data_IF_108949877687
#
_entry.id   IF_108949877687
#
_cell.length_a   1.000
_cell.length_b   1.000
_cell.length_c   1.000
_cell.angle_alpha   90.00
_cell.angle_beta   90.00
_cell.angle_gamma   90.00
#
_symmetry.space_group_name_H-M   'P 1'
#
loop_
_entity.id
_entity.type
_entity.pdbx_description
1 polymer ?
#
# COMPACT_ATOMS: atom_id res chain seq x y z
N UNK A 1 22.99 14.12 15.69
CA UNK A 1 23.62 12.88 15.04
C UNK A 1 23.00 11.85 15.16
N UNK A 2 22.67 10.87 16.03
CA UNK A 2 22.18 9.83 16.02
C UNK A 2 20.38 10.00 15.31
N UNK A 3 20.03 11.11 16.11
CA UNK A 3 18.45 11.18 16.09
C UNK A 3 17.89 11.91 14.40
N UNK A 4 19.47 12.43 14.56
CA UNK A 4 19.15 13.38 13.13
C UNK A 4 19.33 12.30 11.63
N UNK A 5 20.35 11.48 11.84
CA UNK A 5 20.68 10.31 10.86
C UNK A 5 19.67 9.59 11.07
N UNK A 6 18.39 9.04 11.81
CA UNK A 6 17.68 8.84 11.57
C UNK A 6 15.71 9.34 11.41
N UNK A 7 16.22 10.24 11.31
CA UNK A 7 15.27 11.29 10.61
C UNK A 7 15.57 11.76 8.95
N UNK A 8 17.15 11.97 8.95
CA UNK A 8 17.18 11.03 7.26
C UNK A 8 17.06 10.25 6.90
N UNK A 9 17.07 8.77 7.43
CA UNK A 9 16.81 7.66 6.92
C UNK A 9 15.82 7.20 6.60
N UNK A 10 14.91 7.59 7.79
CA UNK A 10 13.01 7.84 7.36
C UNK A 10 12.62 8.84 6.63
N UNK A 11 13.56 9.88 5.93
CA UNK A 11 12.55 10.82 5.16
C UNK A 11 13.32 10.12 3.48
N UNK A 12 14.65 9.45 3.75
CA UNK A 12 14.53 8.85 2.26
C UNK A 12 13.85 7.82 1.81
N UNK A 13 13.32 6.87 3.15
CA UNK A 13 12.62 5.61 2.98
C UNK A 13 10.99 6.02 2.59
N UNK A 14 10.60 6.87 2.97
CA UNK A 14 9.39 7.67 2.38
C UNK A 14 9.34 8.33 1.20
N UNK A 15 10.76 9.18 0.54
CA UNK A 15 10.74 9.21 -0.85
C UNK A 15 10.52 7.92 -1.80
N UNK A 16 11.41 7.10 -1.02
CA UNK A 16 11.13 5.62 -1.76
C UNK A 16 10.10 5.12 -1.96
N UNK A 17 9.29 5.06 -1.01
CA UNK A 17 7.57 5.14 -1.13
C UNK A 17 6.87 5.75 -2.00
N UNK A 18 7.34 7.10 -2.11
CA UNK A 18 6.69 8.20 -2.70
C UNK A 18 7.05 7.63 -4.85
N UNK A 19 8.40 7.27 -4.98
CA UNK A 19 9.02 7.02 -6.09
C UNK A 19 8.42 5.88 -6.63
N UNK A 20 8.32 4.79 -6.35
CA UNK A 20 8.27 3.71 -6.43
C UNK A 20 6.47 3.89 -6.72
N UNK A 21 5.16 4.39 -5.58
CA UNK A 21 3.87 4.82 -5.87
C UNK A 21 3.51 5.88 -7.08
N UNK A 22 4.39 6.32 -7.30
CA UNK A 22 4.34 7.61 -8.14
C UNK A 22 4.69 6.78 -9.82
N UNK A 23 5.31 5.56 -9.98
CA UNK A 23 5.41 4.99 -10.95
C UNK A 23 4.26 4.31 -11.03
N UNK A 24 3.71 3.50 -10.34
CA UNK A 24 2.57 3.08 -10.19
C UNK A 24 1.32 3.99 -10.71
N UNK A 25 1.24 5.20 -10.31
CA UNK A 25 0.41 5.92 -10.70
C UNK A 25 0.88 6.24 -12.23
N UNK A 26 1.76 6.84 -12.51
CA UNK A 26 2.09 7.14 -13.73
C UNK A 26 2.06 6.17 -15.19
N UNK A 27 1.67 5.55 -14.59
CA UNK A 27 1.55 4.01 -15.65
C UNK A 27 -0.28 4.05 -16.04
N UNK A 28 -0.71 4.43 -14.79
CA UNK A 28 -2.20 4.38 -14.97
C UNK A 28 -3.16 4.53 -16.84
N UNK A 29 -2.06 5.28 -17.61
CA UNK A 29 -2.63 5.59 -18.84
C UNK A 29 -2.78 4.46 -19.91
N UNK A 30 -4.00 4.09 -20.30
CA UNK A 30 -4.49 3.12 -21.61
C UNK A 30 -5.16 2.10 -21.49
N UNK A 31 -5.36 0.89 -20.34
CA UNK A 31 -6.08 0.07 -20.12
C UNK A 31 -6.11 -0.83 -19.09
N UNK A 32 -5.65 0.06 -17.99
CA UNK A 32 -5.82 -0.07 -16.63
C UNK A 32 -6.86 0.08 -15.61
N UNK A 33 -7.84 -0.03 -15.30
CA UNK A 33 -8.76 0.83 -14.87
C UNK A 33 -8.50 0.02 -13.60
N UNK A 34 -7.58 -0.16 -12.86
CA UNK A 34 -6.75 -0.12 -11.43
C UNK A 34 -7.27 1.25 -11.11
N UNK A 35 -8.39 1.22 -9.51
CA UNK A 35 -8.47 2.63 -8.94
C UNK A 35 -7.12 2.86 -8.34
N UNK A 36 -7.05 3.87 -8.26
CA UNK A 36 -5.47 4.46 -7.41
C UNK A 36 -5.66 4.30 -6.30
N UNK A 37 -6.19 3.71 -5.08
CA UNK A 37 -6.91 4.00 -4.03
C UNK A 37 -5.86 3.51 -3.17
N UNK A 38 -4.83 2.79 -3.43
CA UNK A 38 -3.80 2.11 -2.81
C UNK A 38 -2.33 2.82 -2.93
N UNK A 39 -2.47 2.87 -4.25
CA UNK A 39 -0.97 3.45 -5.13
C UNK A 39 -1.21 4.97 -4.58
N UNK A 40 -2.34 6.15 -4.61
CA UNK A 40 -2.63 7.56 -4.01
C UNK A 40 -2.25 7.16 -2.66
N UNK A 41 -2.61 6.52 -1.75
CA UNK A 41 -2.56 6.21 -0.39
C UNK A 41 -1.13 6.10 0.09
N UNK A 42 -0.43 5.63 -0.53
CA UNK A 42 0.85 5.08 -0.35
C UNK A 42 2.14 6.58 -0.74
N UNK A 43 1.40 7.15 -2.15
CA UNK A 43 1.82 8.21 -2.71
C UNK A 43 2.09 9.50 -1.61
N UNK A 44 0.72 9.38 -1.57
CA UNK A 44 0.58 10.71 -0.26
C UNK A 44 1.38 10.48 1.18
N UNK A 45 1.22 8.79 1.77
CA UNK A 45 2.09 8.86 2.83
C UNK A 45 3.52 9.36 2.69
N UNK A 46 4.15 8.62 1.56
CA UNK A 46 5.55 8.85 1.37
C UNK A 46 5.69 10.32 1.03
N UNK A 47 5.12 11.19 0.44
CA UNK A 47 4.89 12.87 0.73
C UNK A 47 5.02 13.61 1.84
N UNK A 48 3.97 12.87 2.60
CA UNK A 48 3.84 13.03 4.05
C UNK A 48 4.77 13.08 5.16
N UNK A 49 5.27 11.90 5.42
CA UNK A 49 6.73 11.17 6.05
C UNK A 49 7.63 12.22 5.67
N UNK A 50 8.34 12.08 4.26
CA UNK A 50 9.10 12.90 3.95
C UNK A 50 9.09 14.39 4.59
N UNK A 51 8.31 14.55 4.37
CA UNK A 51 8.19 16.27 4.78
C UNK A 51 8.11 15.97 6.52
N UNK A 52 7.13 15.14 7.24
CA UNK A 52 7.35 15.39 8.39
C UNK A 52 8.81 14.62 9.41
N UNK A 53 9.51 14.44 9.00
CA UNK A 53 11.04 13.77 9.46
C UNK A 53 11.82 15.10 8.93
N UNK A 54 11.50 15.82 8.10
CA UNK A 54 12.23 17.10 7.29
C UNK A 54 11.53 18.75 8.54
N UNK A 55 10.39 18.13 9.06
CA UNK A 55 9.96 19.75 9.76
C UNK A 55 10.61 20.43 10.38
N UNK A 56 11.03 20.43 11.01
CA UNK A 56 12.71 20.95 11.99
C UNK A 56 13.55 21.84 10.69
N UNK A 57 13.57 21.66 9.67
CA UNK A 57 14.01 22.14 8.71
C UNK A 57 13.13 23.40 7.69
N UNK A 58 11.82 22.50 7.87
CA UNK A 58 11.46 23.17 6.78
C UNK A 58 10.23 24.26 7.40
N UNK A 59 10.28 24.39 8.74
CA UNK A 59 9.46 25.35 9.79
C UNK A 59 8.21 25.08 9.84
N UNK A 60 7.48 23.65 9.40
CA UNK A 60 6.34 23.20 9.41
C UNK A 60 5.83 22.07 10.17
N UNK A 61 4.82 22.73 10.99
CA UNK A 61 3.86 21.50 11.65
C UNK A 61 2.87 20.84 11.05
N UNK A 62 2.86 19.33 10.05
CA UNK A 62 1.96 18.76 9.89
C UNK A 62 2.05 17.10 10.25
N UNK A 63 2.84 16.85 11.78
CA UNK A 63 2.51 15.50 12.47
C UNK A 63 0.86 15.06 12.33
N UNK A 64 0.03 15.85 12.31
CA UNK A 64 -1.32 15.24 12.41
C UNK A 64 -1.52 15.13 11.08
N UNK A 65 -1.40 15.50 9.79
CA UNK A 65 -1.67 15.39 8.52
C UNK A 65 -0.73 14.01 8.23
N UNK A 66 0.83 13.68 9.03
CA UNK A 66 1.24 12.46 8.63
C UNK A 66 0.92 11.10 9.56
N UNK A 67 -0.24 11.72 10.73
CA UNK A 67 -0.93 10.86 11.42
C UNK A 67 -2.00 10.24 10.77
N UNK A 68 -2.85 11.19 10.05
CA UNK A 68 -3.92 11.04 9.19
C UNK A 68 -3.24 10.12 7.83
N UNK A 69 -2.58 10.04 7.30
CA UNK A 69 -1.67 9.44 6.21
C UNK A 69 -1.17 7.76 6.95
N UNK A 70 -1.09 7.95 8.06
CA UNK A 70 -0.04 6.72 8.26
C UNK A 70 -1.58 5.34 8.95
N UNK A 71 -2.55 5.89 9.14
CA UNK A 71 -3.75 5.59 9.41
C UNK A 71 -4.52 4.85 8.02
N UNK A 72 -4.38 5.81 7.08
CA UNK A 72 -5.03 5.31 5.81
C UNK A 72 -3.92 4.44 5.15
N UNK A 73 -2.71 3.99 4.97
CA UNK A 73 -1.39 3.25 4.68
C UNK A 73 -1.61 2.24 5.65
N UNK A 74 -2.27 2.09 6.64
CA UNK A 74 -2.29 0.90 7.99
C UNK A 74 -3.49 0.20 7.55
N UNK A 75 -5.07 0.87 7.63
CA UNK A 75 -6.02 0.18 7.15
C UNK A 75 -6.36 0.72 5.77
N UNK A 76 -6.40 1.22 5.11
CA UNK A 76 -7.22 1.75 4.14
C UNK A 76 -6.43 1.17 2.36
N UNK A 77 -5.07 1.07 2.86
CA UNK A 77 -4.33 0.90 1.51
C UNK A 77 -4.91 -0.43 0.80
N UNK A 78 -4.37 -1.55 1.50
CA UNK A 78 -4.34 -2.93 1.03
C UNK A 78 -6.33 -3.80 0.65
N UNK A 79 -6.99 -2.74 1.51
CA UNK A 79 -8.85 -3.10 1.59
C UNK A 79 -8.54 -2.49 0.06
N UNK A 80 -8.40 -1.29 -0.15
CA UNK A 80 -8.72 -0.55 -1.37
C UNK A 80 -8.02 -1.67 -2.96
N UNK A 81 -7.01 -2.30 -2.62
CA UNK A 81 -6.23 -2.73 -3.63
C UNK A 81 -7.28 -4.21 -3.98
N UNK A 82 -7.40 -4.95 -2.66
CA UNK A 82 -8.44 -5.90 -2.95
C UNK A 82 -9.91 -5.43 -3.30
N UNK A 83 -10.82 -4.59 -3.06
CA UNK A 83 -11.80 -3.95 -3.81
C UNK A 83 -11.45 -3.68 -5.21
N UNK A 84 -10.47 -3.03 -5.95
CA UNK A 84 -10.02 -3.55 -6.99
C UNK A 84 -9.82 -4.92 -7.62
N UNK A 85 -9.67 -5.77 -6.96
CA UNK A 85 -8.94 -6.75 -7.61
C UNK A 85 -10.91 -7.45 -7.72
N UNK A 86 -11.48 -7.38 -7.32
CA UNK A 86 -13.08 -7.68 -7.02
C UNK A 86 -13.61 -6.87 -7.51
N UNK A 87 -13.36 -6.13 -8.66
CA UNK A 87 -14.30 -4.98 -8.62
C UNK A 87 -15.66 -5.21 -9.76
N UNK A 88 -15.27 -6.81 -10.42
CA UNK A 88 -16.85 -7.04 -10.68
C UNK A 88 -17.66 -7.66 -10.31
N UNK A 89 -17.11 -8.19 -8.54
CA UNK A 89 -18.40 -8.46 -7.70
C UNK A 89 -18.07 -7.58 -6.56
N UNK A 90 -19.50 -6.69 -6.77
CA UNK A 90 -19.66 -5.62 -5.89
C UNK A 90 -19.80 -6.11 -4.80
N UNK A 91 -20.18 -7.14 -4.12
CA UNK A 91 -20.79 -7.24 -2.77
C UNK A 91 -18.71 -7.44 -2.28
N UNK A 92 -17.98 -8.27 -2.96
CA UNK A 92 -16.97 -9.14 -1.98
C UNK A 92 -16.10 -7.62 -2.60
N UNK A 93 -16.31 -6.86 -3.42
CA UNK A 93 -15.63 -5.72 -3.61
C UNK A 93 -15.71 -4.59 -2.26
N UNK A 94 -17.03 -4.27 -2.10
CA UNK A 94 -17.63 -3.58 -1.16
C UNK A 94 -17.30 -4.09 0.50
N UNK A 95 -17.56 -5.54 0.33
CA UNK A 95 -16.73 -6.21 2.13
C UNK A 95 -15.40 -5.98 2.13
N UNK A 96 -14.95 -5.55 1.10
CA UNK A 96 -13.29 -5.07 1.48
C UNK A 96 -13.26 -3.64 1.53
N UNK A 97 -13.34 -3.02 0.76
CA UNK A 97 -13.47 -2.05 1.14
C UNK A 97 -14.12 -1.17 2.90
N UNK A 98 -15.30 -1.47 2.96
CA UNK A 98 -15.55 -1.44 4.14
C UNK A 98 -14.63 -1.88 5.54
N UNK A 99 -14.28 -3.19 4.89
CA UNK A 99 -13.07 -3.50 5.97
C UNK A 99 -11.65 -2.87 6.53
N UNK A 100 -11.72 -1.68 5.63
CA UNK A 100 -10.38 -1.45 5.55
C UNK A 100 -11.13 0.40 6.28
N UNK A 101 -12.32 0.66 5.89
CA UNK A 101 -12.74 2.35 5.88
C UNK A 101 -13.31 1.99 7.70
N UNK A 102 -13.85 0.95 8.41
CA UNK A 102 -14.25 0.97 9.21
C UNK A 102 -13.25 1.32 10.51
N UNK A 103 -12.19 -0.02 10.33
CA UNK A 103 -11.05 0.24 11.05
C UNK A 103 -10.25 1.99 10.92
N UNK A 104 -10.21 2.42 9.73
CA UNK A 104 -9.81 3.64 9.58
C UNK A 104 -10.31 4.79 10.04
N UNK A 105 -12.19 5.08 9.91
CA UNK A 105 -12.81 6.04 10.50
C UNK A 105 -12.76 5.76 12.31
N UNK A 106 -12.77 4.65 12.56
CA UNK A 106 -12.37 4.50 14.23
C UNK A 106 -11.42 4.96 14.58
N UNK A 107 -10.15 4.75 13.87
CA UNK A 107 -8.80 5.45 14.26
C UNK A 107 -9.21 7.14 13.69
N UNK A 108 -9.42 7.56 12.81
CA UNK A 108 -9.77 8.85 13.06
C UNK A 108 -10.62 9.59 14.00
N UNK A 109 -11.74 8.96 14.51
CA UNK A 109 -12.50 9.50 15.82
C UNK A 109 -11.96 9.22 17.67
N UNK A 110 -10.85 8.82 17.14
CA UNK A 110 -9.59 8.75 18.42
C UNK A 110 -10.31 7.45 18.98
N UNK A 111 -10.77 6.19 18.69
CA UNK A 111 -11.39 4.94 19.12
C UNK A 111 -10.60 4.08 18.42
N UNK A 112 -9.56 3.96 18.01
CA UNK A 112 -8.71 3.41 17.23
C UNK A 112 -8.45 1.82 18.21
N UNK A 113 -9.40 0.41 17.31
CA UNK A 113 -9.20 -0.76 17.68
C UNK A 113 -8.32 -1.72 17.05
N UNK A 114 -7.19 -1.69 17.84
CA UNK A 114 -5.80 -1.94 16.50
C UNK A 114 -6.13 -3.64 16.29
N UNK A 115 -6.91 -4.69 17.25
CA UNK A 115 -6.75 -5.88 17.05
C UNK A 115 -7.88 -6.46 16.11
N UNK A 116 -9.12 -5.30 15.87
CA UNK A 116 -10.05 -5.51 15.06
C UNK A 116 -9.27 -4.84 13.04
N UNK A 117 -8.61 -3.62 13.42
CA UNK A 117 -7.54 -3.62 12.04
C UNK A 117 -6.96 -4.52 11.80
N UNK A 118 -5.97 -5.13 12.71
CA UNK A 118 -5.07 -5.98 12.30
C UNK A 118 -5.63 -7.43 12.13
N UNK A 119 -6.97 -7.61 12.37
CA UNK A 119 -7.98 -8.77 12.05
C UNK A 119 -8.31 -9.00 10.14
N UNK A 120 -8.62 -6.82 10.26
CA UNK A 120 -9.17 -6.89 9.11
C UNK A 120 -8.65 -6.83 7.95
N UNK A 121 -7.07 -6.06 8.14
CA UNK A 121 -5.79 -6.71 7.14
C UNK A 121 -5.36 -8.28 6.92
N UNK A 122 -5.66 -8.89 8.10
CA UNK A 122 -5.17 -10.66 7.96
C UNK A 122 -6.12 -10.69 6.23
N UNK A 123 -7.58 -10.62 6.95
CA UNK A 123 -8.74 -11.35 5.53
C UNK A 123 -8.62 -10.77 4.55
N UNK A 124 -8.15 -9.52 4.09
CA UNK A 124 -7.85 -8.90 3.16
C UNK A 124 -6.21 -9.92 2.60
N UNK A 125 -5.27 -10.31 3.23
CA UNK A 125 -4.77 -11.02 2.82
C UNK A 125 -4.70 -12.13 2.42
N UNK A 126 -5.53 -12.98 3.35
CA UNK A 126 -5.99 -14.28 2.46
C UNK A 126 -6.75 -13.90 1.69
N UNK A 127 -7.34 -12.81 1.61
CA UNK A 127 -8.10 -12.77 0.18
C UNK A 127 -7.37 -13.05 -0.89
N UNK A 128 -6.25 -11.98 -0.53
CA UNK A 128 -5.49 -11.79 -1.66
C UNK A 128 -4.57 -13.06 -2.00
N UNK A 129 -4.59 -13.98 -1.29
CA UNK A 129 -3.34 -15.07 -1.63
C UNK A 129 -4.63 -16.19 -2.08
N UNK A 130 -6.05 -16.05 -2.08
CA UNK A 130 -6.93 -17.02 -2.67
C UNK A 130 -7.15 -16.46 -4.04
N UNK A 131 -7.75 -15.24 -4.13
CA UNK A 131 -7.65 -14.26 -5.79
C UNK A 131 -6.24 -15.00 -6.24
N UNK A 132 -5.20 -14.98 -6.07
CA UNK A 132 -4.04 -15.47 -6.42
C UNK A 132 -3.59 -16.65 -6.95
N UNK A 133 -4.62 -17.50 -6.32
CA UNK A 133 -4.80 -18.66 -6.53
C UNK A 133 -5.71 -18.85 -7.78
N UNK A 134 -7.06 -18.71 -7.60
CA UNK A 134 -8.07 -18.45 -8.58
C UNK A 134 -7.58 -18.09 -9.83
N UNK A 135 -6.88 -17.54 -10.11
CA UNK A 135 -6.70 -16.43 -11.49
C UNK A 135 -4.60 -16.48 -11.71
N UNK A 136 -4.71 -17.76 -10.96
CA UNK A 136 -2.98 -17.88 -11.59
C UNK A 136 -1.95 -16.90 -11.97
N UNK A 137 -2.17 -15.87 -10.24
CA UNK A 137 -1.33 -14.49 -10.36
C UNK A 137 -0.62 -14.58 -9.27
N UNK A 138 0.96 -15.05 -9.79
CA UNK A 138 1.66 -15.12 -8.69
C UNK A 138 2.56 -13.91 -7.83
N UNK A 139 2.30 -12.72 -8.26
CA UNK A 139 2.46 -11.52 -8.35
C UNK A 139 1.87 -11.11 -6.66
N UNK A 140 0.64 -12.07 -6.87
CA UNK A 140 -0.54 -11.53 -5.10
C UNK A 140 0.40 -12.59 -4.40
N UNK A 141 1.09 -13.24 -4.16
CA UNK A 141 1.91 -13.78 -3.52
C UNK A 141 2.89 -13.41 -2.66
N UNK A 142 3.44 -12.43 -3.52
CA UNK A 142 4.79 -11.62 -2.83
C UNK A 142 3.99 -10.37 -2.46
N UNK A 143 2.64 -9.55 -2.80
CA UNK A 143 2.16 -8.70 -2.57
C UNK A 143 1.40 -9.07 -1.05
N UNK A 144 1.23 -10.22 -0.43
CA UNK A 144 0.79 -10.80 0.60
C UNK A 144 1.93 -10.74 1.55
N UNK A 145 2.97 -11.28 1.15
CA UNK A 145 4.25 -11.51 2.07
C UNK A 145 4.32 -10.42 2.68
N UNK A 146 4.53 -9.36 1.37
CA UNK A 146 4.86 -7.62 1.91
C UNK A 146 4.03 -6.91 2.51
N UNK A 147 2.73 -7.61 2.11
CA UNK A 147 1.91 -6.96 3.34
C UNK A 147 1.94 -7.36 4.68
N UNK A 148 1.97 -8.66 5.10
CA UNK A 148 3.01 -9.02 5.74
C UNK A 148 3.92 -8.43 6.57
N UNK A 149 4.89 -8.23 6.22
CA UNK A 149 5.75 -7.49 6.35
C UNK A 149 5.62 -6.18 6.85
N UNK A 150 5.03 -5.60 6.24
CA UNK A 150 4.48 -3.88 6.37
C UNK A 150 3.23 -3.90 7.47
N UNK A 151 2.30 -4.84 7.97
CA UNK A 151 1.25 -4.43 9.06
C UNK A 151 1.60 -5.30 9.99
N UNK A 152 2.36 -6.36 10.58
CA UNK A 152 2.58 -7.18 11.31
C UNK A 152 4.07 -7.13 11.80
N UNK A 153 5.29 -7.42 11.15
CA UNK A 153 6.57 -7.91 11.39
C UNK A 153 6.41 -5.80 11.19
N UNK A 154 7.23 -4.98 10.98
CA UNK A 154 7.63 -3.21 10.98
C UNK A 154 7.21 -3.19 12.12
N UNK A 155 5.96 -3.10 12.65
CA UNK A 155 5.66 -1.97 13.47
C UNK A 155 6.30 -2.83 14.86
N UNK A 156 7.00 -4.56 14.94
CA UNK A 156 7.53 -4.60 16.14
C UNK A 156 8.91 -4.34 16.08
N UNK A 157 9.63 -3.46 14.91
CA UNK A 157 10.74 -3.58 14.59
C UNK A 157 11.88 -1.93 15.75
N UNK A 158 10.42 -1.00 15.72
CA UNK A 158 10.91 0.16 16.29
C UNK A 158 11.61 0.92 15.47
N UNK A 159 12.02 0.68 14.00
CA UNK A 159 12.58 1.29 13.40
C UNK A 159 12.01 2.08 12.14
N UNK A 160 11.90 3.10 12.05
CA UNK A 160 11.09 4.21 11.09
C UNK A 160 11.39 3.98 9.89
N UNK A 161 12.41 3.57 9.41
CA UNK A 161 12.57 3.23 8.02
C UNK A 161 11.50 2.21 7.83
N UNK A 162 11.42 1.36 8.12
CA UNK A 162 11.22 0.27 7.79
C UNK A 162 9.81 -0.21 7.47
N UNK A 163 8.87 0.08 8.07
CA UNK A 163 7.30 0.46 7.13
C UNK A 163 7.23 0.67 5.80
N UNK A 164 7.82 2.34 5.59
CA UNK A 164 7.67 3.17 4.22
C UNK A 164 8.10 1.91 3.37
N UNK A 165 9.69 1.06 3.64
CA UNK A 165 10.28 0.24 2.88
C UNK A 165 9.29 -0.70 2.59
N UNK A 166 8.81 -1.47 3.83
CA UNK A 166 7.78 -2.51 3.33
C UNK A 166 6.52 -2.41 2.82
N UNK A 167 6.24 -0.91 2.90
CA UNK A 167 5.02 -0.46 1.97
C UNK A 167 5.13 -0.07 0.66
N UNK A 168 6.69 -0.05 0.28
CA UNK A 168 7.12 0.37 -1.34
C UNK A 168 7.41 -0.64 -1.97
N UNK A 169 8.13 -2.27 -1.10
CA UNK A 169 7.83 -3.38 -1.60
C UNK A 169 6.52 -4.16 -2.18
N UNK A 170 5.61 -3.69 -1.14
CA UNK A 170 4.13 -4.16 -1.22
C UNK A 170 3.58 -3.46 -2.61
N UNK A 171 4.36 -1.98 -2.51
CA UNK A 171 3.15 -1.35 -3.83
C UNK A 171 3.91 -1.77 -5.24
N UNK A 172 5.25 -2.08 -5.38
CA UNK A 172 6.02 -2.90 -6.07
C UNK A 172 5.53 -4.33 -6.76
N UNK A 173 4.90 -4.71 -5.57
CA UNK A 173 4.55 -6.66 -5.97
C UNK A 173 3.21 -5.91 -6.65
N UNK A 174 1.76 -5.15 -5.76
CA UNK A 174 0.81 -4.87 -6.15
C UNK A 174 0.63 -4.39 -7.29
N UNK A 175 1.07 -3.96 -7.59
CA UNK A 175 1.30 -3.01 -9.21
C UNK A 175 1.66 -4.29 -10.40
N UNK A 176 2.33 -5.47 -9.96
CA UNK A 176 2.31 -6.20 -11.01
C UNK A 176 1.24 -7.63 -10.74
N UNK A 177 0.48 -7.24 -10.14
CA UNK A 177 -0.77 -8.08 -9.94
C UNK A 177 -1.85 -8.09 -10.57
N UNK A 178 -2.10 -6.14 -11.57
CA UNK A 178 -2.58 -5.92 -12.60
C UNK A 178 -2.31 -5.71 -14.03
N UNK A 179 -0.60 -6.21 -13.91
CA UNK A 179 -0.14 -6.19 -15.59
C UNK A 179 0.34 -7.76 -15.72
N UNK A 180 -0.43 -8.02 -16.54
CA UNK A 180 -0.46 -9.01 -17.72
C UNK A 180 0.52 -8.58 -18.82
N UNK A 181 1.74 -9.71 -18.98
CA UNK A 181 2.28 -8.98 -19.84
C UNK A 181 1.71 -10.16 -21.13
N UNK A 182 1.10 -8.97 -22.12
CA UNK A 182 0.51 -9.45 -23.20
C UNK A 182 1.85 -10.33 -23.94
N UNK A 183 1.94 -11.45 -24.02
CA UNK A 183 3.30 -12.25 -24.72
C UNK A 183 2.94 -11.52 -26.38
N UNK A 184 3.90 -11.34 -27.52
CA UNK A 184 3.59 -10.77 -28.76
C UNK A 184 2.77 -11.59 -29.22
N UNK A 185 1.38 -11.53 -29.89
CA UNK A 185 1.10 -12.45 -31.10
C UNK A 185 2.15 -13.51 -31.69
N UNK A 186 1.95 -14.66 -32.00
CA UNK A 186 2.82 -15.87 -32.25
C UNK A 186 3.05 -15.13 -33.94
N UNK A 187 4.41 -14.98 -34.68
CA UNK A 187 4.35 -14.70 -35.69
C UNK A 187 3.81 -15.38 -36.87
N UNK A 188 3.86 -14.66 -38.34
CA UNK A 188 3.21 -15.62 -38.70
C UNK A 188 4.08 -17.06 -39.41
N UNK A 189 3.42 -17.93 -39.75
CA UNK A 189 3.95 -18.87 -40.17
C UNK A 189 5.12 -19.01 -41.28
N UNK A 190 7.00 -19.32 -41.26
CA UNK A 190 7.60 -19.30 -41.90
C UNK A 190 6.71 -19.93 -43.19
N UNK A 191 7.03 -18.94 -44.63
CA UNK A 191 6.79 -19.39 -45.96
C UNK A 191 7.74 -20.37 -46.35
#
# INVERSE_FOLDING_TARGET
MAKEDDNVTASVAHIVLCCVAGRGISRMQGKSFTHPGMHANFFIHGVMGFLHYQSGILDNDIKEVYLMSLRAARYIALPCLMADLYRTNHGVATLHLVSGAVPFALALAGKDNVPLGNLMIACNIISLCHYSIQHNREWGWYTAAAGIIAYFVSPQTNQKMFFPLALALMEYCAYRVFHVHYDPPPGPPPR
#
